data_IF_468467525631
#
_entry.id   IF_468467525631
#
_cell.length_a   1.000
_cell.length_b   1.000
_cell.length_c   1.000
_cell.angle_alpha   90.00
_cell.angle_beta   90.00
_cell.angle_gamma   90.00
#
_symmetry.space_group_name_H-M   'P 1'
#
loop_
_entity.id
_entity.type
_entity.pdbx_description
1 polymer ?
#
# COMPACT_ATOMS: atom_id res chain seq x y z
N UNK A 1 -69.73 32.12 7.11
CA UNK A 1 -68.16 32.53 6.96
C UNK A 1 -67.22 31.29 7.82
N UNK A 2 -67.45 30.08 7.75
CA UNK A 2 -65.64 29.60 7.54
C UNK A 2 -65.00 30.04 8.79
N UNK A 3 -64.08 29.12 9.23
CA UNK A 3 -62.94 28.18 9.09
C UNK A 3 -63.07 27.44 10.29
N UNK A 4 -62.94 26.30 10.06
CA UNK A 4 -63.17 25.21 11.32
C UNK A 4 -61.69 24.77 11.29
N UNK A 5 -60.73 24.89 12.63
CA UNK A 5 -59.49 24.85 12.95
C UNK A 5 -59.03 23.13 12.71
N UNK A 6 -59.36 22.21 11.65
CA UNK A 6 -58.68 21.28 11.71
C UNK A 6 -57.08 20.51 12.42
N UNK A 7 -56.65 20.47 13.28
CA UNK A 7 -55.66 20.61 13.82
C UNK A 7 -55.05 18.85 13.03
N UNK A 8 -54.26 19.31 12.04
CA UNK A 8 -53.48 18.02 11.87
C UNK A 8 -52.36 17.91 12.04
N UNK A 9 -52.28 16.78 13.32
CA UNK A 9 -51.23 15.96 13.62
C UNK A 9 -49.97 15.11 12.78
N UNK A 10 -49.02 16.03 12.43
CA UNK A 10 -48.43 16.09 12.06
C UNK A 10 -47.41 14.83 12.60
N UNK A 11 -47.46 13.65 12.77
CA UNK A 11 -46.34 12.79 13.17
C UNK A 11 -45.34 12.62 12.67
N UNK A 12 -44.13 13.44 12.77
CA UNK A 12 -42.77 12.97 11.97
C UNK A 12 -42.24 11.96 12.13
N UNK A 13 -41.75 10.82 11.56
CA UNK A 13 -41.45 9.52 12.65
C UNK A 13 -39.83 9.95 13.12
N UNK A 14 -39.38 10.02 14.22
CA UNK A 14 -38.08 9.71 14.72
C UNK A 14 -37.46 9.03 13.94
N UNK A 15 -36.93 9.34 12.47
CA UNK A 15 -35.83 8.20 12.68
C UNK A 15 -34.74 8.21 13.33
N UNK A 16 -34.53 7.22 14.23
CA UNK A 16 -33.28 7.23 15.30
C UNK A 16 -32.19 6.65 14.01
N UNK A 17 -31.19 7.59 14.28
CA UNK A 17 -29.93 7.33 13.37
C UNK A 17 -28.97 6.29 14.17
N UNK A 18 -29.35 5.16 14.50
CA UNK A 18 -28.19 4.18 15.26
C UNK A 18 -27.11 4.30 14.71
N UNK A 19 -26.02 5.16 15.51
CA UNK A 19 -24.60 4.92 15.38
C UNK A 19 -24.17 3.73 14.75
N UNK A 20 -23.46 3.42 14.01
CA UNK A 20 -22.49 2.57 13.31
C UNK A 20 -21.56 2.34 14.03
N UNK A 21 -20.83 1.62 14.78
CA UNK A 21 -19.80 1.61 15.84
C UNK A 21 -18.80 0.45 14.44
N UNK A 22 -18.49 1.45 13.26
CA UNK A 22 -17.45 1.33 12.93
C UNK A 22 -16.49 1.90 11.88
N UNK A 23 -16.37 3.41 12.89
CA UNK A 23 -15.00 4.49 12.50
C UNK A 23 -13.53 4.12 13.30
N UNK A 24 -12.73 3.70 12.81
CA UNK A 24 -11.71 3.45 12.75
C UNK A 24 -10.80 4.54 13.26
N UNK A 25 -10.11 4.49 14.59
CA UNK A 25 -9.73 6.33 15.10
C UNK A 25 -8.83 6.66 13.52
N UNK A 26 -8.66 7.62 13.14
CA UNK A 26 -8.29 8.78 12.22
C UNK A 26 -7.04 8.27 12.91
N UNK A 27 -5.84 7.79 12.39
CA UNK A 27 -4.80 8.04 12.83
C UNK A 27 -3.97 9.07 12.54
N UNK A 28 -4.49 10.05 13.68
CA UNK A 28 -3.81 11.20 13.53
C UNK A 28 -2.21 11.60 13.39
N UNK A 29 -1.94 12.65 12.82
CA UNK A 29 -0.32 12.56 11.89
C UNK A 29 0.24 13.05 13.28
N UNK A 30 1.21 12.13 13.99
CA UNK A 30 2.19 12.57 15.17
C UNK A 30 3.12 13.13 14.57
N UNK A 31 3.63 13.80 15.30
CA UNK A 31 4.60 15.02 15.32
C UNK A 31 5.83 14.17 15.87
N UNK A 32 7.00 13.48 15.36
CA UNK A 32 8.07 13.04 16.06
C UNK A 32 8.85 13.92 16.97
N UNK A 33 8.49 15.38 17.71
CA UNK A 33 8.63 16.02 18.67
C UNK A 33 7.80 15.70 19.48
N UNK A 34 6.69 15.40 19.90
CA UNK A 34 5.80 15.30 20.73
C UNK A 34 6.36 14.60 21.64
N UNK A 35 7.05 14.93 22.81
CA UNK A 35 8.12 14.40 23.88
C UNK A 35 7.10 12.59 24.30
N UNK A 36 7.92 12.03 24.55
CA UNK A 36 8.15 10.44 25.26
C UNK A 36 7.27 10.66 26.53
N UNK A 37 6.10 9.92 26.50
CA UNK A 37 6.21 8.93 27.78
C UNK A 37 6.48 7.70 27.64
N UNK A 38 7.92 6.94 28.67
CA UNK A 38 8.90 6.30 28.31
C UNK A 38 8.60 4.75 28.00
N UNK A 39 9.70 3.68 28.06
CA UNK A 39 10.17 3.00 26.68
C UNK A 39 9.59 1.79 26.82
N UNK A 40 9.36 1.37 25.58
CA UNK A 40 9.30 -0.26 25.43
C UNK A 40 9.74 -0.43 23.97
N UNK A 41 10.42 -1.67 23.66
CA UNK A 41 11.01 -2.52 22.36
C UNK A 41 11.79 -1.56 21.57
N UNK A 42 12.65 -1.68 21.95
CA UNK A 42 13.44 -1.95 20.86
C UNK A 42 13.40 -2.76 19.64
N UNK A 43 13.18 -2.09 18.83
CA UNK A 43 12.27 -2.74 17.27
C UNK A 43 13.67 -2.66 16.32
N UNK A 44 14.73 -3.54 16.84
CA UNK A 44 15.97 -3.95 15.52
C UNK A 44 15.27 -3.92 14.21
N UNK A 45 15.11 -3.44 13.16
CA UNK A 45 14.43 -3.66 12.29
C UNK A 45 15.76 -4.28 11.61
N UNK A 46 15.80 -5.87 11.51
CA UNK A 46 16.71 -6.77 11.02
C UNK A 46 15.99 -7.35 9.41
N UNK A 47 16.82 -7.00 8.72
CA UNK A 47 16.24 -7.37 7.03
C UNK A 47 17.08 -8.82 6.65
N UNK A 48 15.29 -9.70 6.26
CA UNK A 48 16.07 -11.02 6.39
C UNK A 48 16.86 -10.95 4.73
N UNK A 49 17.94 -11.91 4.46
CA UNK A 49 18.59 -11.88 3.66
C UNK A 49 17.98 -13.36 2.90
N UNK A 50 17.26 -13.13 1.83
CA UNK A 50 17.11 -14.61 0.96
C UNK A 50 17.68 -14.93 0.35
N UNK A 51 18.55 -15.85 0.17
CA UNK A 51 19.44 -16.81 -0.67
C UNK A 51 18.65 -17.46 -1.57
N UNK A 52 18.12 -18.19 -2.48
CA UNK A 52 17.82 -19.35 -3.27
C UNK A 52 19.05 -19.51 -3.87
N UNK A 53 19.01 -21.00 -3.17
CA UNK A 53 19.93 -21.43 -4.53
C UNK A 53 19.12 -22.98 -4.98
N UNK A 54 19.25 -22.89 -5.83
CA UNK A 54 18.30 -23.92 -7.30
C UNK A 54 19.69 -25.29 -7.45
N UNK A 55 19.39 -26.41 -7.07
CA UNK A 55 20.60 -27.17 -7.44
C UNK A 55 20.24 -28.08 -8.51
N UNK A 56 20.72 -27.15 -10.04
CA UNK A 56 20.79 -27.79 -11.56
C UNK A 56 21.58 -28.67 -11.64
N UNK A 57 21.60 -29.89 -10.36
CA UNK A 57 22.53 -31.40 -10.73
C UNK A 57 21.48 -32.32 -11.03
N UNK A 58 20.50 -32.73 -11.44
CA UNK A 58 19.97 -33.88 -11.81
C UNK A 58 19.63 -33.80 -13.19
N UNK A 59 20.45 -34.27 -14.26
CA UNK A 59 21.12 -34.16 -15.39
C UNK A 59 22.24 -35.23 -15.54
N UNK A 60 22.16 -36.53 -15.44
CA UNK A 60 23.03 -37.44 -15.84
C UNK A 60 22.59 -38.54 -15.34
N UNK A 61 22.11 -39.18 -16.77
CA UNK A 61 21.59 -41.07 -16.71
C UNK A 61 22.48 -41.60 -16.85
N UNK A 62 22.59 -42.88 -16.74
CA UNK A 62 23.32 -44.19 -17.49
C UNK A 62 23.36 -45.19 -16.47
N UNK A 63 23.45 -46.39 -16.94
CA UNK A 63 23.43 -47.30 -17.64
C UNK A 63 22.39 -48.37 -17.72
N UNK A 64 21.67 -48.81 -19.01
CA UNK A 64 20.80 -49.75 -18.96
C UNK A 64 21.33 -51.52 -18.45
N UNK A 65 20.57 -52.36 -18.11
CA UNK A 65 20.13 -53.78 -17.43
C UNK A 65 20.75 -54.51 -18.66
N UNK A 66 21.12 -55.71 -18.49
CA UNK A 66 21.70 -56.89 -19.60
C UNK A 66 20.36 -57.59 -19.76
N UNK A 67 19.86 -57.76 -20.82
CA UNK A 67 19.03 -58.49 -21.65
C UNK A 67 18.66 -59.96 -21.26
N UNK A 68 17.78 -60.31 -20.36
CA UNK A 68 17.30 -61.90 -20.14
C UNK A 68 17.33 -62.64 -21.21
N UNK A 69 17.09 -63.85 -21.47
CA UNK A 69 16.91 -64.69 -22.54
C UNK A 69 15.40 -65.07 -22.34
N UNK A 70 14.65 -65.25 -23.58
CA UNK A 70 13.48 -65.66 -23.71
C UNK A 70 12.84 -66.90 -22.80
N UNK A 71 11.87 -66.87 -22.57
CA UNK A 71 10.68 -68.01 -22.59
C UNK A 71 10.19 -68.63 -22.99
N UNK A 72 9.53 -70.33 -23.41
CA UNK A 72 9.17 -71.24 -24.80
C UNK A 72 7.17 -69.67 -24.25
N UNK A 73 6.92 -70.18 -25.53
CA UNK A 73 5.28 -69.06 -26.14
C UNK A 73 4.58 -70.19 -25.38
N UNK A 74 3.47 -69.46 -24.83
CA UNK A 74 1.80 -69.86 -23.95
C UNK A 74 1.39 -69.77 -25.31
N UNK A 75 -0.02 -70.86 -24.96
CA UNK A 75 -0.92 -71.41 -25.80
C UNK A 75 -1.75 -69.80 -26.55
N UNK A 76 -2.37 -69.77 -27.82
CA UNK A 76 -3.01 -69.13 -27.46
C UNK A 76 -4.51 -68.41 -27.05
N UNK A 77 -4.35 -66.74 -26.53
CA UNK A 77 -5.28 -65.91 -26.06
C UNK A 77 -6.76 -66.06 -26.89
N UNK A 78 -8.10 -66.21 -26.34
CA UNK A 78 -8.93 -65.47 -26.78
C UNK A 78 -9.22 -64.15 -27.47
N UNK A 79 -9.44 -63.86 -27.90
CA UNK A 79 -9.87 -62.71 -28.84
C UNK A 79 -10.30 -61.35 -27.78
N UNK A 80 -9.49 -60.38 -27.71
CA UNK A 80 -9.71 -59.44 -26.95
C UNK A 80 -10.77 -58.79 -27.61
N UNK A 81 -11.95 -58.24 -26.41
CA UNK A 81 -12.72 -57.05 -26.25
C UNK A 81 -12.37 -56.08 -27.22
N UNK A 82 -12.92 -55.57 -28.50
CA UNK A 82 -13.07 -54.39 -29.12
C UNK A 82 -12.38 -53.24 -28.05
N UNK A 83 -11.38 -52.41 -28.90
CA UNK A 83 -10.19 -51.34 -28.10
C UNK A 83 -11.39 -50.31 -27.52
N UNK A 84 -12.00 -49.83 -26.32
CA UNK A 84 -12.43 -48.24 -26.52
C UNK A 84 -12.25 -47.23 -26.96
N UNK A 85 -12.71 -46.76 -27.45
CA UNK A 85 -11.60 -45.35 -28.46
C UNK A 85 -11.68 -44.43 -28.13
N UNK A 86 -10.12 -43.96 -28.74
CA UNK A 86 -9.32 -42.98 -27.71
C UNK A 86 -10.15 -41.90 -27.09
N UNK A 87 -9.56 -41.30 -26.25
CA UNK A 87 -9.76 -40.73 -25.00
C UNK A 87 -9.75 -39.32 -26.39
N UNK A 88 -10.57 -38.12 -26.32
CA UNK A 88 -10.19 -36.88 -26.86
C UNK A 88 -9.54 -36.47 -26.47
N UNK A 89 -8.66 -35.19 -27.36
CA UNK A 89 -8.11 -34.33 -26.71
C UNK A 89 -7.88 -33.52 -25.74
N UNK A 90 -6.86 -33.47 -24.98
CA UNK A 90 -7.28 -32.34 -23.48
C UNK A 90 -7.11 -30.89 -24.65
N UNK A 91 -8.19 -29.96 -23.60
CA UNK A 91 -8.64 -28.76 -24.52
C UNK A 91 -7.39 -27.90 -24.05
N UNK A 92 -7.10 -26.79 -24.73
CA UNK A 92 -6.12 -25.64 -25.10
C UNK A 92 -6.26 -25.02 -23.52
N UNK A 93 -4.93 -24.91 -22.83
CA UNK A 93 -4.53 -23.79 -22.07
C UNK A 93 -5.21 -22.52 -22.46
N UNK A 94 -5.83 -21.79 -21.19
CA UNK A 94 -6.28 -20.55 -21.68
C UNK A 94 -5.52 -19.66 -21.64
N UNK A 95 -5.34 -18.56 -22.55
CA UNK A 95 -4.54 -17.86 -22.58
C UNK A 95 -4.41 -16.96 -21.21
N UNK A 96 -3.11 -16.37 -21.23
CA UNK A 96 -2.90 -15.58 -19.75
C UNK A 96 -3.88 -13.86 -19.57
N UNK A 97 -4.21 -13.97 -18.91
CA UNK A 97 -4.70 -12.84 -18.36
C UNK A 97 -3.27 -11.51 -18.81
N UNK A 98 -4.12 -9.95 -19.19
CA UNK A 98 -3.64 -9.09 -19.07
C UNK A 98 -2.72 -8.89 -17.63
N UNK A 99 -1.07 -7.98 -17.77
CA UNK A 99 -0.59 -7.29 -16.78
C UNK A 99 -1.46 -6.40 -16.26
N UNK A 100 -1.58 -6.51 -14.81
CA UNK A 100 -1.93 -5.66 -13.88
C UNK A 100 -1.66 -4.25 -14.59
N UNK A 101 -2.11 -2.65 -13.74
CA UNK A 101 -1.87 -1.80 -13.65
C UNK A 101 -0.24 -1.43 -12.82
N UNK A 102 0.41 -0.73 -13.37
CA UNK A 102 1.64 -0.11 -12.31
C UNK A 102 1.00 0.64 -10.56
N UNK A 103 1.71 0.06 -10.06
CA UNK A 103 1.26 0.53 -8.85
C UNK A 103 1.82 1.69 -8.59
N UNK A 104 1.04 2.51 -7.98
CA UNK A 104 0.72 4.06 -8.04
C UNK A 104 1.17 4.28 -6.61
N UNK A 105 2.98 4.49 -6.15
CA UNK A 105 2.73 4.81 -4.89
C UNK A 105 2.62 6.37 -4.54
N UNK A 106 1.89 6.68 -3.79
CA UNK A 106 1.50 8.31 -3.71
C UNK A 106 2.96 8.67 -2.32
N UNK A 107 3.27 9.84 -3.31
CA UNK A 107 4.01 10.67 -1.94
C UNK A 107 4.21 12.03 -2.17
N UNK A 108 4.98 12.79 -0.95
CA UNK A 108 4.45 14.05 -1.08
C UNK A 108 5.58 15.00 -0.82
N UNK A 109 6.18 15.96 -1.23
CA UNK A 109 7.22 16.78 -1.38
C UNK A 109 6.80 18.19 -1.33
N UNK A 110 7.77 18.74 -0.52
CA UNK A 110 7.78 20.37 -0.70
C UNK A 110 9.70 21.27 -0.44
N UNK A 111 9.66 22.03 -1.12
CA UNK A 111 10.67 22.43 -0.94
C UNK A 111 10.43 24.32 -0.91
N UNK A 112 10.27 25.54 -0.02
CA UNK A 112 10.02 26.03 0.13
C UNK A 112 11.35 27.38 0.88
N UNK A 113 11.37 28.60 0.69
CA UNK A 113 12.48 29.54 1.08
C UNK A 113 11.59 30.79 1.53
N UNK A 114 12.43 32.04 2.47
CA UNK A 114 11.76 32.68 2.64
C UNK A 114 13.14 33.86 2.22
N UNK A 115 12.91 34.98 1.08
CA UNK A 115 13.95 35.34 0.83
C UNK A 115 13.81 37.14 1.90
N UNK A 116 12.68 37.40 2.27
CA UNK A 116 12.18 38.20 2.83
C UNK A 116 13.28 38.33 4.62
N UNK A 117 13.67 39.03 5.14
CA UNK A 117 14.53 39.21 6.50
C UNK A 117 12.62 38.28 7.20
N UNK A 118 12.96 38.29 8.26
CA UNK A 118 12.22 38.19 9.28
C UNK A 118 12.70 38.61 11.06
N UNK A 119 12.68 39.65 11.36
CA UNK A 119 12.46 40.38 12.53
C UNK A 119 11.87 39.40 14.02
N UNK A 120 12.37 39.23 14.93
CA UNK A 120 12.00 38.27 16.10
C UNK A 120 10.59 39.48 16.17
N UNK A 121 9.52 38.54 16.44
CA UNK A 121 8.38 38.95 17.13
C UNK A 121 8.59 38.10 18.72
N UNK A 122 8.09 39.29 19.61
CA UNK A 122 7.95 38.42 20.41
C UNK A 122 6.86 37.32 21.09
N UNK A 123 6.46 36.88 20.34
CA UNK A 123 5.25 35.58 20.25
C UNK A 123 5.89 34.50 19.22
N UNK A 124 5.53 33.35 19.61
CA UNK A 124 5.52 31.85 18.84
C UNK A 124 4.80 31.83 17.68
N UNK A 125 4.97 32.46 16.30
CA UNK A 125 4.57 32.28 15.09
C UNK A 125 5.25 31.30 14.37
N UNK A 126 4.22 30.53 13.49
CA UNK A 126 4.61 29.39 12.72
C UNK A 126 5.08 30.46 11.34
N UNK A 127 6.80 30.01 11.34
CA UNK A 127 7.33 30.21 10.03
C UNK A 127 6.97 30.34 8.59
N UNK A 128 6.48 31.62 8.43
CA UNK A 128 6.01 32.23 6.78
C UNK A 128 6.97 32.26 6.10
N UNK A 129 6.62 31.11 4.68
CA UNK A 129 7.63 31.37 3.63
C UNK A 129 7.17 31.95 2.27
N UNK A 130 8.32 32.99 1.30
CA UNK A 130 7.78 33.55 0.75
C UNK A 130 8.32 33.07 -1.31
N UNK A 131 8.59 31.89 -0.90
CA UNK A 131 8.97 31.57 -2.16
C UNK A 131 8.68 29.99 -2.17
N UNK A 132 8.03 29.25 -3.26
CA UNK A 132 8.16 27.62 -3.56
C UNK A 132 8.94 27.47 -4.55
N UNK A 133 9.90 26.59 -4.31
CA UNK A 133 10.95 25.44 -5.43
C UNK A 133 10.09 24.62 -5.65
N UNK A 134 9.45 23.70 -4.72
CA UNK A 134 8.82 22.55 -4.80
C UNK A 134 7.66 21.91 -3.84
N UNK A 135 5.97 21.98 -4.49
CA UNK A 135 5.32 21.86 -3.54
C UNK A 135 4.32 20.57 -4.49
N UNK A 136 4.46 19.99 -4.30
CA UNK A 136 3.65 18.26 -5.34
C UNK A 136 2.52 18.09 -4.65
N UNK A 137 1.29 18.30 -5.44
CA UNK A 137 -0.18 18.60 -5.04
C UNK A 137 -0.56 19.46 -3.85
N UNK A 138 0.61 20.52 -4.05
CA UNK A 138 -0.15 22.06 -2.99
C UNK A 138 -0.20 21.12 -1.18
N UNK A 139 0.60 19.90 -0.71
CA UNK A 139 0.49 19.42 0.33
C UNK A 139 1.16 20.62 1.39
N UNK A 140 1.33 21.80 0.89
CA UNK A 140 2.32 22.68 1.72
C UNK A 140 1.34 23.91 1.59
N UNK A 141 0.80 24.77 2.72
CA UNK A 141 0.27 26.10 2.09
C UNK A 141 1.93 27.35 2.90
N UNK A 142 2.06 27.96 1.95
CA UNK A 142 3.22 28.72 2.33
C UNK A 142 2.80 29.99 3.40
N UNK A 143 1.36 30.77 3.09
CA UNK A 143 1.04 31.35 3.83
C UNK A 143 0.86 31.60 5.40
N UNK A 144 0.57 29.78 5.76
CA UNK A 144 0.26 29.46 7.07
C UNK A 144 1.63 28.54 7.04
N UNK A 145 2.38 28.60 7.05
CA UNK A 145 3.56 28.10 6.99
C UNK A 145 3.67 26.61 7.39
N UNK A 146 2.44 25.96 7.10
CA UNK A 146 1.75 24.41 7.82
C UNK A 146 2.11 23.47 6.71
N UNK A 147 2.34 22.36 6.76
CA UNK A 147 2.57 21.47 5.96
C UNK A 147 1.16 20.45 6.23
N UNK A 148 0.22 19.73 5.65
CA UNK A 148 -0.65 18.97 5.50
C UNK A 148 -0.76 17.55 5.49
N UNK A 149 -0.43 16.38 6.04
CA UNK A 149 -0.44 15.07 5.73
C UNK A 149 -1.25 14.25 5.28
N UNK A 150 -1.64 14.63 3.87
CA UNK A 150 -2.55 13.82 3.43
C UNK A 150 -2.03 12.60 2.82
N UNK A 151 -1.03 12.14 2.70
CA UNK A 151 -0.27 10.57 2.51
C UNK A 151 0.14 10.02 3.66
N UNK A 152 -0.18 9.09 4.48
CA UNK A 152 -0.18 8.34 5.42
C UNK A 152 1.59 7.87 5.06
N UNK A 153 2.68 8.07 5.69
CA UNK A 153 4.10 7.56 5.63
C UNK A 153 5.04 8.23 6.97
N UNK A 154 6.10 7.98 6.56
CA UNK A 154 7.53 8.59 7.01
C UNK A 154 7.62 9.66 6.48
N UNK A 155 8.15 11.11 7.07
CA UNK A 155 8.44 12.28 6.30
C UNK A 155 10.06 12.78 7.06
N UNK A 156 10.80 13.24 6.14
CA UNK A 156 11.68 14.02 6.36
C UNK A 156 11.84 15.18 6.08
N UNK A 157 11.73 16.40 6.88
CA UNK A 157 12.23 17.44 6.89
C UNK A 157 13.42 18.30 7.50
N UNK A 158 13.79 19.25 6.86
CA UNK A 158 15.44 20.01 7.13
C UNK A 158 15.08 21.49 6.72
N UNK A 159 15.47 22.06 7.70
CA UNK A 159 15.28 23.18 7.53
C UNK A 159 16.86 24.16 7.53
N UNK A 160 17.39 25.23 6.73
CA UNK A 160 17.91 25.85 6.89
C UNK A 160 18.09 27.43 7.59
N UNK A 161 18.05 28.19 8.55
CA UNK A 161 18.51 29.36 8.41
C UNK A 161 19.78 30.26 8.44
N UNK A 162 19.44 31.01 7.75
CA UNK A 162 20.75 32.35 8.02
C UNK A 162 20.14 33.29 8.78
N UNK A 163 21.02 33.94 9.61
CA UNK A 163 21.01 34.62 10.38
C UNK A 163 21.62 35.97 10.51
N UNK A 164 21.21 37.15 9.65
CA UNK A 164 22.36 38.20 9.10
C UNK A 164 22.25 39.20 10.21
N UNK A 165 23.31 39.43 10.91
CA UNK A 165 23.40 40.83 11.77
C UNK A 165 24.29 42.17 10.74
N UNK A 166 22.96 43.30 11.06
CA UNK A 166 23.71 44.32 10.55
C UNK A 166 24.27 44.65 11.82
N UNK A 167 25.58 44.71 11.56
CA UNK A 167 26.66 45.27 12.88
C UNK A 167 26.73 46.81 12.31
N UNK A 168 25.57 47.35 13.00
CA UNK A 168 26.38 49.01 13.11
C UNK A 168 27.57 49.40 13.18
#
# INVERSE_FOLDING_TARGET
>A
MLSGCFGLLLLLPLVCCVPSPSRSPSRLCRRCCDQQDSPAATAQYQMPEVRTVINMTILKGDKGDKGDKGTPGKPGLEGSPGYRGPMGPKGSKGQAGTPGDACKIPHSSFSVGRRKSLHSLDYYQALVFDTVFVNLYEHFNMFKGKFYCYVPGIYFFNVNIHTWNFKE
#
